data_IF_745033165288
#
_entry.id   IF_745033165288
#
_cell.length_a   1.000
_cell.length_b   1.000
_cell.length_c   1.000
_cell.angle_alpha   90.00
_cell.angle_beta   90.00
_cell.angle_gamma   90.00
#
_symmetry.space_group_name_H-M   'P 1'
#
loop_
_entity.id
_entity.type
_entity.pdbx_description
1 polymer ?
#
# COMPACT_ATOMS: atom_id res chain seq x y z
N UNK A 1 -9.74 -0.72 -21.49
CA UNK A 1 -8.41 -1.55 -20.35
C UNK A 1 -8.69 -1.36 -18.96
N UNK A 2 -9.42 -3.05 -18.58
CA UNK A 2 -9.54 -3.49 -17.08
C UNK A 2 -8.44 -3.06 -16.40
N UNK A 3 -8.77 -2.27 -15.00
CA UNK A 3 -7.72 -1.92 -14.04
C UNK A 3 -7.40 -3.61 -13.46
N UNK A 4 -6.13 -4.06 -13.43
CA UNK A 4 -5.96 -5.44 -12.95
C UNK A 4 -5.49 -5.47 -11.34
N UNK A 5 -6.11 -4.56 -10.53
CA UNK A 5 -6.22 -4.65 -9.18
C UNK A 5 -7.22 -5.29 -8.53
N UNK A 6 -8.41 -5.53 -9.08
CA UNK A 6 -9.78 -5.99 -8.62
C UNK A 6 -9.88 -7.33 -9.16
N UNK A 7 -9.98 -8.21 -8.85
CA UNK A 7 -10.27 -9.31 -9.16
C UNK A 7 -11.86 -9.97 -8.23
N UNK A 8 -12.74 -9.96 -9.11
CA UNK A 8 -14.21 -10.18 -8.38
C UNK A 8 -14.59 -11.67 -7.70
N UNK A 9 -14.32 -12.68 -7.86
CA UNK A 9 -13.85 -13.70 -7.57
C UNK A 9 -12.90 -13.77 -5.89
N UNK A 10 -12.10 -12.56 -5.57
CA UNK A 10 -11.25 -13.05 -4.27
C UNK A 10 -11.93 -12.27 -3.25
N UNK A 11 -13.50 -12.06 -3.28
CA UNK A 11 -14.46 -11.46 -2.64
C UNK A 11 -15.04 -12.58 -1.56
N UNK A 12 -14.82 -13.96 -1.87
CA UNK A 12 -15.40 -14.49 -1.14
C UNK A 12 -15.64 -15.32 0.09
N UNK A 13 -14.30 -14.96 0.52
CA UNK A 13 -13.93 -15.81 1.61
C UNK A 13 -13.00 -15.14 2.62
N UNK A 14 -13.13 -14.04 2.91
CA UNK A 14 -12.34 -13.49 3.94
C UNK A 14 -12.11 -12.05 3.54
N UNK A 15 -12.60 -10.67 3.76
CA UNK A 15 -12.39 -9.27 4.19
C UNK A 15 -10.73 -8.89 4.15
N UNK A 16 -10.40 -8.97 2.59
CA UNK A 16 -10.19 -7.69 2.51
C UNK A 16 -10.85 -6.58 2.59
N UNK A 17 -10.67 -6.19 3.87
CA UNK A 17 -11.05 -4.88 4.35
C UNK A 17 -10.17 -3.83 4.07
N UNK A 18 -10.23 -3.47 2.91
CA UNK A 18 -9.05 -2.03 2.60
C UNK A 18 -9.52 -1.42 4.34
N UNK A 19 -7.88 -1.19 4.81
CA UNK A 19 -7.84 -0.39 6.21
C UNK A 19 -8.13 0.83 5.70
N UNK A 20 -9.48 1.54 7.01
CA UNK A 20 -9.83 2.28 6.75
C UNK A 20 -8.53 3.61 8.04
N UNK A 21 -7.84 3.23 7.83
CA UNK A 21 -6.49 3.40 8.74
C UNK A 21 -5.97 4.28 8.05
N UNK A 22 -5.48 5.84 8.45
CA UNK A 22 -4.88 6.35 7.62
C UNK A 22 -3.45 6.55 8.66
N UNK A 23 -2.51 7.17 8.16
CA UNK A 23 -1.07 7.35 8.81
C UNK A 23 -1.14 8.06 10.07
N UNK A 24 -2.51 9.16 9.73
CA UNK A 24 -2.54 10.17 10.93
C UNK A 24 -3.10 9.73 12.11
N UNK A 25 -3.42 8.45 11.81
CA UNK A 25 -4.13 7.50 12.94
C UNK A 25 -3.07 6.92 13.55
N UNK A 26 -2.11 6.63 13.82
CA UNK A 26 -0.95 5.64 13.81
C UNK A 26 0.20 6.23 14.27
N UNK A 27 0.57 7.15 15.77
CA UNK A 27 1.35 7.61 16.38
C UNK A 27 2.75 6.78 16.75
N UNK A 28 3.45 7.14 16.97
CA UNK A 28 5.18 6.94 17.09
C UNK A 28 5.93 6.40 16.37
N UNK A 29 5.69 6.04 14.80
CA UNK A 29 6.12 5.25 13.79
C UNK A 29 6.20 6.36 12.65
N UNK A 30 7.03 7.54 13.20
CA UNK A 30 7.32 8.42 12.38
C UNK A 30 8.58 7.83 11.39
N UNK A 31 9.84 7.69 12.04
CA UNK A 31 10.69 7.11 11.26
C UNK A 31 10.56 5.41 10.56
N UNK A 32 9.49 4.43 11.32
CA UNK A 32 8.55 3.52 10.17
C UNK A 32 8.51 3.73 9.13
N UNK A 33 7.58 4.99 8.86
CA UNK A 33 6.82 5.49 7.54
C UNK A 33 8.07 6.11 6.65
N UNK A 34 9.20 6.91 7.36
CA UNK A 34 9.91 7.26 6.35
C UNK A 34 10.66 5.57 5.53
N UNK A 35 11.04 5.16 6.10
CA UNK A 35 11.65 3.83 5.35
C UNK A 35 10.86 2.89 4.75
N UNK A 36 9.55 3.01 5.50
CA UNK A 36 8.39 2.12 4.23
C UNK A 36 8.47 3.16 3.31
N UNK A 37 8.28 4.28 2.87
CA UNK A 37 8.09 5.00 1.91
C UNK A 37 9.45 4.79 0.84
N UNK A 38 10.51 5.15 1.74
CA UNK A 38 11.57 5.17 1.35
C UNK A 38 11.85 3.34 0.20
N UNK A 39 11.91 2.57 0.90
CA UNK A 39 12.05 1.19 0.44
C UNK A 39 10.76 0.18 -0.47
N UNK A 40 9.26 1.04 -0.06
CA UNK A 40 8.80 0.46 -0.74
C UNK A 40 7.47 1.06 -1.71
N UNK A 41 7.11 2.73 -0.85
CA UNK A 41 6.53 3.14 -1.66
C UNK A 41 6.61 3.89 -2.82
N UNK A 42 8.35 4.44 -2.84
CA UNK A 42 8.61 5.10 -4.25
C UNK A 42 9.32 4.11 -4.87
N UNK A 43 9.51 3.45 -4.41
CA UNK A 43 10.03 1.98 -5.54
C UNK A 43 8.83 1.17 -6.89
N UNK A 44 7.74 1.49 -5.84
CA UNK A 44 6.51 1.10 -6.63
C UNK A 44 6.08 2.49 -7.54
N UNK A 45 6.35 3.55 -7.11
CA UNK A 45 5.98 5.02 -7.86
C UNK A 45 6.79 5.57 -8.63
N UNK A 46 7.68 5.08 -8.48
CA UNK A 46 8.91 5.89 -9.29
C UNK A 46 9.42 4.59 -10.49
N UNK A 47 9.53 3.45 -10.39
CA UNK A 47 10.52 2.75 -10.72
C UNK A 47 11.79 2.53 -11.39
N UNK A 48 11.57 4.20 -12.39
CA UNK A 48 12.57 4.11 -12.98
C UNK A 48 14.13 4.81 -11.92
N UNK A 49 13.84 5.31 -11.04
CA UNK A 49 14.61 6.01 -9.85
C UNK A 49 15.07 4.68 -9.30
N UNK A 50 15.31 3.66 -9.52
CA UNK A 50 15.83 2.80 -8.25
C UNK A 50 16.11 1.37 -9.18
N UNK A 51 16.38 1.93 -10.22
CA UNK A 51 17.04 0.66 -11.64
C UNK A 51 18.23 0.02 -10.97
#
# INVERSE_FOLDING_TARGET
>A
KQLKWFNPLLEEKGSLLFPNVKWEDVGGLEFLRQEFDRYIVRRIKFPEDYE
#
